data_IF_671188089229
#
_entry.id   IF_671188089229
#
_cell.length_a   1.000
_cell.length_b   1.000
_cell.length_c   1.000
_cell.angle_alpha   90.00
_cell.angle_beta   90.00
_cell.angle_gamma   90.00
#
_symmetry.space_group_name_H-M   'P 1'
#
loop_
_entity.id
_entity.type
_entity.pdbx_description
1 polymer ?
#
# COMPACT_ATOMS: atom_id res chain seq x y z
N UNK A 1 3.56 -4.93 87.33
CA UNK A 1 2.04 -3.85 86.79
C UNK A 1 1.91 -4.02 85.52
N UNK A 2 0.97 -4.39 85.05
CA UNK A 2 0.75 -3.85 83.58
C UNK A 2 -0.53 -3.83 83.22
N UNK A 3 -0.72 -2.44 82.45
CA UNK A 3 -1.74 -2.41 81.63
C UNK A 3 -1.42 -1.58 80.20
N UNK A 4 -2.23 -1.95 79.01
CA UNK A 4 -2.27 -1.85 77.86
C UNK A 4 -3.00 -0.69 77.74
N UNK A 5 -3.64 -0.32 76.16
CA UNK A 5 -3.24 1.31 75.60
C UNK A 5 -4.04 1.71 75.83
N UNK A 6 -4.07 3.21 75.19
CA UNK A 6 -5.21 4.23 74.85
C UNK A 6 -5.37 3.82 73.47
N UNK A 7 -6.55 3.99 73.04
CA UNK A 7 -7.68 3.70 71.93
C UNK A 7 -6.81 4.82 70.47
N UNK A 8 -6.97 3.94 69.88
CA UNK A 8 -6.81 4.74 68.14
C UNK A 8 -8.16 5.63 67.87
N UNK A 9 -8.07 6.31 67.12
CA UNK A 9 -8.84 7.49 66.11
C UNK A 9 -8.90 8.62 66.17
N UNK A 10 -7.91 9.36 65.16
CA UNK A 10 -8.19 10.31 64.64
C UNK A 10 -7.81 10.44 63.32
N UNK A 11 -8.62 9.58 62.25
CA UNK A 11 -8.52 10.21 60.88
C UNK A 11 -7.31 11.32 60.64
N UNK A 12 -6.34 10.02 59.89
CA UNK A 12 -5.45 11.15 59.16
C UNK A 12 -6.13 11.40 57.32
N UNK A 13 -6.71 12.68 57.52
CA UNK A 13 -7.25 13.21 56.12
C UNK A 13 -5.46 13.73 55.45
N UNK A 14 -5.32 12.24 54.69
CA UNK A 14 -4.10 12.39 53.70
C UNK A 14 -5.00 13.17 52.59
N UNK A 15 -5.53 14.25 52.92
CA UNK A 15 -5.52 15.17 51.52
C UNK A 15 -4.20 15.20 50.87
N UNK A 16 -4.23 14.79 49.52
CA UNK A 16 -2.99 15.31 48.38
C UNK A 16 -3.24 16.21 48.44
N UNK A 17 -2.37 17.35 48.18
CA UNK A 17 -1.90 18.94 47.82
C UNK A 17 -3.12 18.80 46.86
N UNK A 18 -3.94 19.71 46.88
CA UNK A 18 -4.58 20.33 45.61
C UNK A 18 -3.90 20.60 44.15
N UNK A 19 -4.40 20.03 43.40
CA UNK A 19 -4.01 19.70 41.86
C UNK A 19 -3.56 20.84 41.62
N UNK A 20 -2.04 21.36 41.43
CA UNK A 20 -1.04 22.36 40.62
C UNK A 20 -2.34 22.84 39.41
N UNK A 21 -2.25 23.98 39.72
CA UNK A 21 -3.78 24.58 38.12
C UNK A 21 -2.52 23.74 36.81
N UNK A 22 -3.76 23.20 36.55
CA UNK A 22 -3.21 22.66 35.06
C UNK A 22 -3.00 24.08 34.22
N UNK A 23 -1.39 24.34 33.71
CA UNK A 23 -1.24 25.15 32.98
C UNK A 23 -2.41 24.49 31.67
N UNK A 24 -3.67 25.00 31.57
CA UNK A 24 -4.64 24.97 30.62
C UNK A 24 -3.87 24.54 29.38
N UNK A 25 -3.35 23.36 29.15
CA UNK A 25 -2.43 22.38 28.12
C UNK A 25 -3.49 23.05 26.91
N UNK A 26 -2.81 24.30 25.90
CA UNK A 26 -3.42 24.31 24.49
C UNK A 26 -3.24 22.60 24.52
N UNK A 27 -4.45 22.19 23.90
CA UNK A 27 -4.45 21.22 22.53
C UNK A 27 -3.26 22.02 21.60
N UNK A 28 -1.87 21.50 21.13
CA UNK A 28 -1.67 22.20 20.26
C UNK A 28 -2.50 21.82 19.02
N UNK A 29 -2.30 22.87 18.68
CA UNK A 29 -3.54 23.54 17.56
C UNK A 29 -3.54 22.73 17.02
N UNK A 30 -4.42 21.53 16.62
CA UNK A 30 -4.17 20.06 15.79
C UNK A 30 -5.23 20.85 14.50
N UNK A 31 -5.99 21.72 14.37
CA UNK A 31 -6.25 22.67 13.56
C UNK A 31 -5.35 23.05 12.86
N UNK A 32 -4.65 23.46 13.37
CA UNK A 32 -3.49 24.62 12.31
C UNK A 32 -2.75 23.27 12.03
N UNK A 33 -2.36 21.85 12.49
CA UNK A 33 -1.63 21.27 11.93
C UNK A 33 -2.07 20.19 10.67
N UNK A 34 -3.84 20.14 11.02
CA UNK A 34 -4.56 19.68 10.09
C UNK A 34 -4.49 20.73 9.06
N UNK A 35 -5.05 22.03 9.13
CA UNK A 35 -4.74 23.46 7.87
C UNK A 35 -4.03 23.19 7.18
N UNK A 36 -2.77 23.23 8.32
CA UNK A 36 -1.14 22.66 7.09
C UNK A 36 -1.11 21.38 6.39
N UNK A 37 -1.99 20.20 6.49
CA UNK A 37 -1.63 19.36 6.27
C UNK A 37 -2.81 19.11 4.84
N UNK A 38 -3.88 19.42 4.75
CA UNK A 38 -5.76 19.62 3.77
C UNK A 38 -4.70 20.53 3.14
N UNK A 39 -3.40 21.05 2.86
CA UNK A 39 -2.79 21.84 1.69
C UNK A 39 -2.47 19.88 0.99
N UNK A 40 -2.99 19.27 0.54
CA UNK A 40 -2.81 18.81 -0.85
C UNK A 40 -1.77 18.98 -1.43
N UNK A 41 -0.63 18.87 -1.70
CA UNK A 41 0.70 19.19 -2.19
C UNK A 41 -0.33 19.27 -3.88
N UNK A 42 -0.18 20.40 -4.38
CA UNK A 42 -0.37 20.39 -5.89
C UNK A 42 0.47 19.92 -6.28
N UNK A 43 0.32 18.77 -7.13
CA UNK A 43 1.38 18.07 -7.90
C UNK A 43 1.23 18.56 -8.94
N UNK A 44 1.26 19.38 -9.12
CA UNK A 44 2.16 19.65 -10.80
C UNK A 44 2.93 18.80 -11.31
N UNK A 45 2.25 18.20 -12.41
CA UNK A 45 2.93 16.85 -13.12
C UNK A 45 3.99 18.22 -14.14
N UNK A 46 5.10 18.34 -14.01
CA UNK A 46 5.83 18.95 -14.70
C UNK A 46 5.33 18.89 -16.46
N UNK A 47 4.49 19.95 -17.04
CA UNK A 47 4.08 20.06 -18.98
C UNK A 47 4.76 19.10 -19.44
N UNK A 48 6.15 18.48 -19.25
CA UNK A 48 7.03 17.74 -19.87
C UNK A 48 7.31 16.21 -18.92
N UNK A 49 7.10 15.57 -19.67
CA UNK A 49 7.57 14.04 -19.24
C UNK A 49 8.79 14.41 -18.24
N UNK A 50 8.64 13.78 -16.99
CA UNK A 50 9.54 13.69 -16.05
C UNK A 50 10.74 13.41 -16.90
N UNK A 51 11.63 14.86 -16.25
CA UNK A 51 13.06 14.48 -17.16
C UNK A 51 13.19 13.83 -16.06
N UNK A 52 13.42 12.45 -16.10
CA UNK A 52 13.73 10.80 -15.26
C UNK A 52 14.96 11.34 -14.48
N UNK A 53 14.58 11.93 -13.01
CA UNK A 53 15.30 12.58 -12.72
C UNK A 53 16.13 11.05 -12.48
N UNK A 54 17.17 11.07 -13.57
CA UNK A 54 17.74 9.61 -14.40
C UNK A 54 18.18 9.07 -12.88
N UNK A 55 17.49 7.54 -13.12
CA UNK A 55 17.87 7.31 -11.25
C UNK A 55 19.26 7.71 -10.90
N UNK A 56 19.91 7.96 -10.20
CA UNK A 56 21.34 8.80 -9.98
C UNK A 56 22.26 7.88 -10.12
N UNK A 57 22.14 6.47 -9.98
CA UNK A 57 22.15 5.48 -10.84
C UNK A 57 21.00 4.35 -11.15
N UNK A 58 21.24 3.37 -12.01
CA UNK A 58 20.24 2.68 -12.76
C UNK A 58 20.09 1.58 -11.44
N UNK A 59 18.91 0.80 -11.09
CA UNK A 59 18.66 -0.07 -10.18
C UNK A 59 19.66 -1.64 -10.18
N UNK A 60 20.46 -1.95 -9.35
CA UNK A 60 21.00 -2.91 -9.97
C UNK A 60 20.86 -4.26 -9.70
N UNK A 61 21.04 -4.91 -11.14
CA UNK A 61 20.72 -6.01 -11.55
C UNK A 61 20.61 -7.12 -10.69
N UNK A 62 20.24 -7.92 -10.25
CA UNK A 62 20.18 -9.54 -9.26
C UNK A 62 19.83 -10.23 -10.42
N UNK A 63 20.82 -11.55 -10.95
CA UNK A 63 20.59 -12.44 -11.46
C UNK A 63 20.18 -14.05 -10.78
N UNK A 64 19.12 -14.08 -10.63
CA UNK A 64 18.17 -15.10 -10.34
C UNK A 64 19.14 -16.35 -10.27
N UNK A 65 19.41 -16.63 -11.68
CA UNK A 65 20.40 -18.33 -11.82
C UNK A 65 21.50 -18.28 -10.73
N UNK A 66 21.98 -17.24 -10.41
CA UNK A 66 23.66 -17.22 -9.67
C UNK A 66 23.44 -16.62 -8.20
N UNK A 67 22.14 -16.46 -7.75
CA UNK A 67 21.61 -16.43 -6.31
C UNK A 67 22.21 -17.16 -5.45
N UNK A 68 21.98 -18.47 -5.90
CA UNK A 68 22.30 -19.76 -4.77
C UNK A 68 23.64 -19.89 -5.01
N UNK A 69 25.01 -19.27 -5.92
CA UNK A 69 26.20 -19.34 -6.35
C UNK A 69 26.51 -18.07 -5.32
N UNK A 70 25.96 -17.05 -5.29
CA UNK A 70 26.42 -15.62 -5.33
C UNK A 70 27.62 -15.68 -3.54
N UNK A 71 28.76 -15.42 -3.86
CA UNK A 71 29.61 -14.78 -3.15
C UNK A 71 28.72 -13.79 -1.81
N UNK A 72 29.33 -14.06 -0.50
CA UNK A 72 28.56 -12.59 0.50
C UNK A 72 29.07 -11.50 0.51
N UNK A 73 30.13 -11.55 -0.58
CA UNK A 73 30.71 -9.95 -0.64
C UNK A 73 30.04 -9.47 -2.28
N UNK A 74 29.25 -10.40 -3.38
CA UNK A 74 28.88 -9.61 -4.18
C UNK A 74 27.22 -9.46 -3.90
N UNK A 75 26.85 -10.36 -3.12
CA UNK A 75 25.40 -10.12 -2.61
C UNK A 75 24.95 -9.01 -1.44
N UNK A 76 26.64 -8.85 -0.52
CA UNK A 76 26.03 -7.42 -0.07
C UNK A 76 26.46 -6.37 -1.02
N UNK A 77 27.32 -6.23 -2.05
CA UNK A 77 27.37 -5.01 -2.54
C UNK A 77 26.39 -4.99 -3.99
N UNK A 78 25.11 -5.82 -3.94
CA UNK A 78 24.16 -5.97 -4.71
C UNK A 78 23.08 -5.35 -3.37
N UNK A 79 22.66 -5.73 -2.35
CA UNK A 79 22.08 -5.56 -1.13
C UNK A 79 22.27 -3.93 -0.59
N UNK A 80 23.88 -3.39 -0.57
CA UNK A 80 23.98 -1.54 -0.34
C UNK A 80 23.57 -1.11 -1.18
N UNK A 81 23.74 -1.27 -2.93
CA UNK A 81 23.16 -0.74 -4.18
C UNK A 81 21.62 -0.63 -3.72
N UNK A 82 21.17 -1.42 -3.62
CA UNK A 82 19.74 -1.89 -3.49
C UNK A 82 19.20 -0.85 -2.26
N UNK A 83 20.07 -0.49 -1.40
CA UNK A 83 19.74 -0.25 -0.09
C UNK A 83 19.42 1.75 -0.17
N UNK A 84 20.60 2.19 -1.55
CA UNK A 84 21.01 3.36 -1.88
C UNK A 84 19.62 3.67 -3.01
N UNK A 85 19.45 2.75 -3.58
CA UNK A 85 18.61 3.22 -4.92
C UNK A 85 17.51 2.92 -4.75
N UNK A 86 16.87 2.37 -3.46
CA UNK A 86 15.50 1.39 -3.25
C UNK A 86 14.73 0.62 -3.93
N UNK A 87 15.35 0.28 -4.93
CA UNK A 87 14.86 -0.62 -5.91
C UNK A 87 15.80 -1.20 -5.97
N UNK A 88 15.71 -2.56 -6.74
CA UNK A 88 16.93 -3.42 -7.85
C UNK A 88 15.78 -4.35 -8.94
N UNK A 89 16.33 -4.72 -9.96
CA UNK A 89 15.70 -5.13 -10.92
C UNK A 89 16.41 -7.20 -10.79
N UNK A 90 15.27 -8.27 -11.00
CA UNK A 90 15.58 -9.06 -10.83
C UNK A 90 16.10 -9.48 -12.13
N UNK A 91 16.84 -10.44 -13.09
CA UNK A 91 16.95 -10.81 -14.40
C UNK A 91 17.27 -11.99 -14.13
N UNK A 92 16.84 -13.08 -15.15
CA UNK A 92 17.03 -14.38 -15.35
C UNK A 92 16.11 -15.53 -14.41
N UNK A 93 15.37 -14.67 -13.93
CA UNK A 93 14.53 -14.88 -12.81
C UNK A 93 13.39 -16.34 -13.31
N UNK A 94 13.45 -17.38 -14.59
CA UNK A 94 13.06 -18.43 -15.22
C UNK A 94 11.70 -18.60 -15.73
N UNK A 95 10.67 -17.10 -15.67
CA UNK A 95 9.17 -17.23 -15.69
C UNK A 95 9.77 -17.04 -17.33
N UNK A 96 8.41 -17.79 -18.15
CA UNK A 96 8.64 -17.87 -19.76
C UNK A 96 8.09 -16.63 -20.14
N UNK A 97 8.40 -16.32 -20.88
CA UNK A 97 8.17 -14.69 -21.61
C UNK A 97 6.85 -14.97 -22.40
N UNK A 98 6.17 -16.17 -22.95
CA UNK A 98 5.17 -16.56 -23.48
C UNK A 98 3.93 -16.54 -22.21
N UNK A 99 4.59 -16.72 -21.02
CA UNK A 99 3.53 -16.69 -19.53
C UNK A 99 3.58 -15.23 -19.34
N UNK A 100 4.40 -14.31 -19.51
CA UNK A 100 4.31 -13.05 -19.30
C UNK A 100 3.86 -12.42 -20.20
N UNK A 101 3.31 -12.68 -21.47
CA UNK A 101 2.47 -12.43 -22.67
C UNK A 101 1.21 -12.47 -22.46
N UNK A 102 0.78 -13.68 -22.07
CA UNK A 102 -0.55 -14.32 -21.75
C UNK A 102 -0.59 -13.32 -20.68
N UNK A 103 -0.14 -13.21 -19.51
CA UNK A 103 -0.68 -12.35 -18.02
C UNK A 103 -0.84 -11.29 -18.93
N UNK A 104 -0.01 -10.75 -19.53
CA UNK A 104 -0.73 -9.06 -20.02
C UNK A 104 -1.55 -8.48 -20.46
N UNK A 105 -1.75 -9.80 -21.73
CA UNK A 105 -2.81 -9.93 -22.43
C UNK A 105 -4.60 -10.44 -21.24
N UNK A 106 -4.50 -11.36 -20.63
CA UNK A 106 -5.41 -11.74 -19.60
C UNK A 106 -5.60 -10.35 -18.84
N UNK A 107 -4.74 -10.03 -17.86
CA UNK A 107 -4.99 -8.73 -17.08
C UNK A 107 -5.51 -7.41 -17.95
N UNK A 108 -5.23 -7.06 -19.02
CA UNK A 108 -5.51 -5.84 -19.66
C UNK A 108 -6.50 -6.00 -20.35
N UNK A 109 -7.87 -7.10 -20.27
CA UNK A 109 -8.88 -7.51 -20.65
C UNK A 109 -9.50 -7.12 -19.71
N UNK A 110 -9.37 -6.42 -18.50
CA UNK A 110 -9.90 -6.17 -17.04
C UNK A 110 -10.06 -4.45 -17.02
N UNK A 111 -9.39 -3.59 -18.28
CA UNK A 111 -9.58 -2.13 -18.18
C UNK A 111 -10.54 -2.43 -19.56
N UNK A 112 -11.09 -3.05 -20.72
CA UNK A 112 -11.69 -2.96 -21.50
C UNK A 112 -13.32 -3.43 -21.48
N UNK A 113 -13.79 -3.87 -20.10
CA UNK A 113 -14.84 -4.18 -19.57
C UNK A 113 -15.75 -3.16 -20.07
N UNK A 114 -17.14 -3.20 -19.89
CA UNK A 114 -17.84 -1.68 -19.92
C UNK A 114 -17.84 -0.97 -18.88
N UNK A 115 -17.91 0.87 -18.64
CA UNK A 115 -18.10 1.54 -17.86
C UNK A 115 -19.02 0.99 -16.74
N UNK A 116 -20.39 0.52 -17.12
CA UNK A 116 -21.39 0.10 -16.36
C UNK A 116 -20.95 -1.20 -15.69
N UNK A 117 -19.96 -2.22 -16.37
CA UNK A 117 -19.91 -2.94 -15.46
C UNK A 117 -18.48 -2.34 -14.55
N UNK A 118 -17.61 -1.41 -15.06
CA UNK A 118 -16.59 -1.16 -13.68
C UNK A 118 -17.14 -0.43 -12.43
N UNK A 119 -18.29 0.40 -13.04
CA UNK A 119 -19.09 0.75 -11.66
C UNK A 119 -19.43 -0.18 -10.92
N UNK A 120 -19.76 -1.42 -11.14
CA UNK A 120 -20.30 -2.30 -10.62
C UNK A 120 -19.23 -3.53 -9.44
N UNK A 121 -17.73 -3.19 -10.90
CA UNK A 121 -16.96 -3.64 -10.19
C UNK A 121 -15.99 -2.62 -9.25
N UNK A 122 -16.37 -1.15 -8.89
CA UNK A 122 -15.89 -0.76 -7.65
C UNK A 122 -15.64 -1.09 -6.89
N UNK A 123 -14.04 -0.56 -6.13
CA UNK A 123 -14.18 -1.20 -4.52
C UNK A 123 -14.68 -0.37 -3.87
N UNK A 124 -14.92 -0.94 -2.36
CA UNK A 124 -15.33 0.00 -1.44
C UNK A 124 -15.25 -0.35 -0.04
N UNK A 125 -15.45 0.17 0.90
CA UNK A 125 -14.60 -0.25 2.24
C UNK A 125 -15.07 -1.28 2.69
N UNK A 126 -16.46 -2.14 2.28
CA UNK A 126 -16.32 -3.15 2.14
C UNK A 126 -15.79 -4.74 1.20
N UNK A 127 -15.71 -3.84 0.21
CA UNK A 127 -15.12 -4.78 -1.11
C UNK A 127 -13.54 -4.27 -1.23
N UNK A 128 -12.93 -4.72 -0.73
CA UNK A 128 -11.37 -4.52 -0.41
C UNK A 128 -10.83 -4.64 -2.24
N UNK A 129 -11.30 -5.17 -2.78
CA UNK A 129 -10.55 -5.24 -4.38
C UNK A 129 -11.68 -4.54 -5.49
N UNK A 130 -11.41 -4.51 -6.41
CA UNK A 130 -11.98 -3.73 -7.82
C UNK A 130 -11.32 -2.75 -8.29
N UNK A 131 -12.43 -1.66 -9.09
CA UNK A 131 -11.66 -0.83 -9.29
C UNK A 131 -11.60 0.45 -8.49
N UNK A 132 -10.36 1.23 -8.48
CA UNK A 132 -9.78 2.16 -7.96
C UNK A 132 -11.22 3.53 -8.23
N UNK A 133 -11.71 4.13 -7.70
CA UNK A 133 -12.67 5.23 -8.14
C UNK A 133 -11.39 6.40 -8.49
N UNK A 134 -11.15 6.68 -9.59
CA UNK A 134 -10.82 8.06 -10.54
C UNK A 134 -11.63 9.35 -9.88
N UNK A 135 -10.95 10.02 -8.80
CA UNK A 135 -11.26 11.01 -8.46
C UNK A 135 -11.10 12.29 -9.93
N UNK A 136 -12.07 12.07 -10.54
CA UNK A 136 -11.34 13.51 -11.27
C UNK A 136 -10.53 14.70 -11.04
N UNK A 137 -9.60 14.91 -10.99
CA UNK A 137 -8.86 15.89 -10.75
C UNK A 137 -8.96 17.05 -11.57
N UNK A 138 -9.49 18.26 -11.17
CA UNK A 138 -9.96 19.39 -11.77
C UNK A 138 -9.73 19.35 -13.43
N UNK A 139 -10.24 19.70 -14.11
CA UNK A 139 -10.09 20.44 -15.46
C UNK A 139 -8.95 20.37 -16.28
N UNK A 140 -8.45 19.51 -16.72
CA UNK A 140 -7.13 19.61 -17.28
C UNK A 140 -6.50 18.43 -17.87
N UNK A 141 -6.52 17.08 -17.28
CA UNK A 141 -5.85 15.75 -17.40
C UNK A 141 -6.69 14.85 -17.93
N UNK A 142 -7.09 14.60 -19.04
CA UNK A 142 -8.08 13.98 -19.91
C UNK A 142 -7.51 12.13 -19.34
N UNK A 143 -6.78 11.64 -19.27
CA UNK A 143 -6.49 10.48 -19.39
C UNK A 143 -6.03 9.89 -17.53
N UNK A 144 -7.29 9.82 -16.70
CA UNK A 144 -6.75 9.42 -15.57
C UNK A 144 -6.65 7.61 -15.70
N UNK A 145 -5.22 7.71 -14.71
CA UNK A 145 -5.10 6.08 -14.85
C UNK A 145 -5.65 5.33 -14.58
N UNK A 146 -6.22 4.44 -14.77
CA UNK A 146 -7.17 3.17 -14.23
C UNK A 146 -6.30 2.35 -13.46
N UNK A 147 -7.14 2.23 -12.03
CA UNK A 147 -6.45 0.41 -11.10
C UNK A 147 -7.43 -0.51 -10.87
N UNK A 148 -6.99 -1.35 -10.97
CA UNK A 148 -7.64 -2.34 -10.69
C UNK A 148 -7.03 -3.63 -9.61
N UNK A 149 -7.56 -3.78 -8.50
CA UNK A 149 -7.52 -4.43 -6.77
C UNK A 149 -8.14 -5.69 -7.43
N UNK A 150 -6.77 -6.85 -7.10
CA UNK A 150 -7.38 -7.99 -7.48
C UNK A 150 -6.52 -9.17 -5.78
N UNK A 151 -7.34 -9.79 -5.48
CA UNK A 151 -7.00 -10.76 -4.04
C UNK A 151 -7.08 -12.57 -4.69
N UNK A 152 -5.80 -12.60 -4.38
CA UNK A 152 -5.76 -14.38 -4.19
C UNK A 152 -6.83 -14.97 -3.39
N UNK A 153 -6.88 -15.94 -3.71
CA UNK A 153 -7.66 -17.13 -2.92
C UNK A 153 -8.60 -16.08 -1.99
N UNK A 154 -9.59 -15.16 -2.75
CA UNK A 154 -10.85 -14.71 -2.00
C UNK A 154 -12.16 -15.12 -2.76
N UNK A 155 -12.87 -16.39 -2.52
CA UNK A 155 -13.63 -16.78 -2.94
C UNK A 155 -14.93 -15.66 -3.32
N UNK A 156 -14.90 -14.50 -2.56
CA UNK A 156 -16.26 -13.51 -2.66
C UNK A 156 -15.88 -13.09 -4.10
N UNK A 157 -14.36 -12.08 -4.35
CA UNK A 157 -13.76 -12.10 -5.42
C UNK A 157 -13.58 -13.14 -6.31
N UNK A 158 -13.79 -13.94 -6.55
CA UNK A 158 -13.54 -14.69 -7.48
C UNK A 158 -15.18 -15.59 -7.90
N UNK A 159 -16.31 -14.99 -6.79
CA UNK A 159 -17.64 -15.54 -7.36
C UNK A 159 -18.08 -14.50 -7.92
N UNK A 160 -17.54 -13.10 -7.74
CA UNK A 160 -18.34 -11.92 -8.37
C UNK A 160 -17.19 -11.31 -9.87
N UNK A 161 -16.28 -12.13 -9.98
CA UNK A 161 -15.50 -11.66 -10.93
C UNK A 161 -16.56 -12.86 -12.07
N UNK A 162 -16.81 -13.56 -12.01
CA UNK A 162 -17.51 -14.92 -12.65
C UNK A 162 -18.96 -14.21 -12.93
N UNK A 163 -19.64 -13.61 -12.09
CA UNK A 163 -20.62 -13.11 -12.80
C UNK A 163 -20.47 -11.68 -13.51
N UNK A 164 -19.74 -10.75 -13.42
CA UNK A 164 -19.38 -9.68 -13.98
C UNK A 164 -18.75 -9.70 -15.25
N UNK A 165 -17.19 -10.61 -15.69
CA UNK A 165 -16.30 -11.03 -16.18
C UNK A 165 -16.60 -12.48 -16.21
N UNK A 166 -17.09 -12.97 -17.31
CA UNK A 166 -17.03 -14.76 -16.96
C UNK A 166 -15.99 -15.06 -17.89
N UNK A 167 -16.12 -14.66 -19.31
CA UNK A 167 -15.18 -15.73 -19.55
C UNK A 167 -13.51 -14.84 -19.79
N UNK A 168 -13.46 -13.18 -19.90
CA UNK A 168 -12.12 -13.42 -19.50
C UNK A 168 -11.69 -12.97 -18.26
N UNK A 169 -12.39 -13.16 -17.21
CA UNK A 169 -11.88 -13.89 -16.00
C UNK A 169 -11.30 -15.17 -15.25
N UNK A 170 -12.22 -16.04 -16.29
CA UNK A 170 -11.07 -17.37 -16.52
C UNK A 170 -10.01 -17.48 -17.06
N UNK A 171 -9.68 -16.50 -18.30
CA UNK A 171 -8.50 -16.60 -18.82
C UNK A 171 -7.49 -15.74 -17.59
N UNK A 172 -8.58 -14.33 -17.17
CA UNK A 172 -7.32 -14.06 -16.09
C UNK A 172 -6.83 -14.77 -14.95
N UNK A 173 -8.00 -16.39 -14.42
CA UNK A 173 -7.63 -17.07 -13.26
C UNK A 173 -6.84 -17.95 -13.93
N UNK A 174 -6.36 -18.88 -15.26
CA UNK A 174 -5.64 -19.07 -15.58
C UNK A 174 -4.34 -18.68 -15.66
N UNK A 175 -4.51 -17.41 -16.48
CA UNK A 175 -2.90 -16.80 -16.61
C UNK A 175 -2.09 -16.37 -15.63
N UNK A 176 -2.84 -15.29 -15.12
CA UNK A 176 -2.59 -14.80 -13.66
C UNK A 176 -2.72 -15.21 -12.43
N UNK A 177 -3.81 -15.74 -12.20
CA UNK A 177 -4.04 -16.28 -10.81
C UNK A 177 -2.80 -17.78 -10.26
N UNK A 178 -3.25 -18.39 -11.36
CA UNK A 178 -2.62 -20.18 -11.59
C UNK A 178 -1.34 -20.15 -12.77
N UNK A 179 -0.67 -19.13 -12.68
CA UNK A 179 0.56 -18.85 -13.64
C UNK A 179 1.36 -18.51 -13.30
N UNK A 180 1.39 -17.49 -12.52
CA UNK A 180 2.31 -16.67 -11.93
C UNK A 180 3.25 -16.99 -10.37
N UNK A 181 1.59 -17.31 -9.54
CA UNK A 181 1.30 -17.62 -8.67
C UNK A 181 1.87 -18.83 -7.82
N UNK A 182 2.55 -19.77 -8.66
CA UNK A 182 3.20 -21.44 -8.11
C UNK A 182 4.93 -21.29 -7.90
#
# INVERSE_FOLDING_TARGET
MAVTPGSIYADHHFRAPPPSPMASGRNPDITHDLQSALRVPKLVLPDRVFSRKKLLQDPPELDFRHLESMGPETAFEILDSAAKVGCFQVTNHGIPGELIRSVLAAGGGIFSIPPEVKVKAARSPEIPWGFEEVHAEEEGERQGSEEFVWCHDDADFSMQMQRFWPLGYLDFRHGVLEGIIM
#
